data_IF_927074333178
#
_entry.id   IF_927074333178
#
_cell.length_a   1.000
_cell.length_b   1.000
_cell.length_c   1.000
_cell.angle_alpha   90.00
_cell.angle_beta   90.00
_cell.angle_gamma   90.00
#
_symmetry.space_group_name_H-M   'P 1'
#
loop_
_entity.id
_entity.type
_entity.pdbx_description
1 polymer ?
#
# COMPACT_ATOMS: atom_id res chain seq x y z
N UNK A 1 -29.80 -32.56 -27.27
CA UNK A 1 -28.57 -32.20 -26.92
C UNK A 1 -28.09 -30.44 -27.53
N UNK A 2 -27.79 -30.08 -26.14
CA UNK A 2 -27.51 -28.50 -26.63
C UNK A 2 -26.16 -28.52 -25.87
N UNK A 3 -24.76 -28.62 -26.51
CA UNK A 3 -23.59 -28.35 -25.65
C UNK A 3 -23.51 -26.27 -25.54
N UNK A 4 -23.85 -26.60 -24.02
CA UNK A 4 -23.39 -25.46 -23.21
C UNK A 4 -21.85 -25.16 -23.60
N UNK A 5 -21.24 -24.15 -24.35
CA UNK A 5 -20.15 -23.74 -23.81
C UNK A 5 -19.97 -23.30 -23.08
N UNK A 6 -19.07 -23.63 -21.96
CA UNK A 6 -18.18 -22.83 -20.89
C UNK A 6 -17.70 -21.23 -21.61
N UNK A 7 -17.89 -20.13 -21.32
CA UNK A 7 -17.53 -18.92 -21.26
C UNK A 7 -16.21 -19.50 -20.06
N UNK A 8 -15.11 -19.71 -20.75
CA UNK A 8 -13.75 -19.52 -20.53
C UNK A 8 -14.14 -18.02 -20.08
N UNK A 9 -13.70 -17.29 -18.72
CA UNK A 9 -13.29 -16.16 -18.26
C UNK A 9 -11.57 -16.34 -18.73
N UNK A 10 -11.55 -15.52 -19.80
CA UNK A 10 -9.87 -15.16 -20.39
C UNK A 10 -9.33 -14.26 -19.20
N UNK A 11 -7.99 -15.17 -18.70
CA UNK A 11 -7.25 -14.22 -17.46
C UNK A 11 -6.80 -13.29 -18.31
N UNK A 12 -7.18 -12.13 -18.06
CA UNK A 12 -7.29 -10.32 -18.50
C UNK A 12 -5.77 -9.87 -17.86
N UNK A 13 -5.17 -10.24 -17.68
CA UNK A 13 -3.81 -9.74 -16.89
C UNK A 13 -2.75 -10.77 -17.53
N UNK A 14 -2.15 -10.13 -18.67
CA UNK A 14 -0.74 -10.96 -18.95
C UNK A 14 0.44 -10.33 -18.01
N UNK A 15 1.26 -10.95 -17.30
CA UNK A 15 2.07 -10.30 -16.15
C UNK A 15 3.69 -11.16 -16.32
N UNK A 16 4.47 -10.42 -15.92
CA UNK A 16 5.87 -10.88 -16.02
C UNK A 16 6.75 -10.54 -15.05
N UNK A 17 7.76 -10.80 -14.83
CA UNK A 17 8.71 -10.95 -14.08
C UNK A 17 10.04 -10.95 -13.91
N UNK A 18 11.31 -10.51 -13.47
CA UNK A 18 12.56 -10.64 -13.90
C UNK A 18 12.84 -12.33 -13.86
N UNK A 19 14.07 -12.66 -14.08
CA UNK A 19 14.60 -14.47 -14.32
C UNK A 19 14.35 -14.63 -12.81
N UNK A 20 15.32 -13.85 -12.04
CA UNK A 20 15.47 -13.99 -10.74
C UNK A 20 14.01 -13.65 -9.68
N UNK A 21 13.51 -13.09 -9.88
CA UNK A 21 12.43 -12.87 -8.82
C UNK A 21 11.46 -14.09 -7.78
N UNK A 22 11.26 -15.16 -8.23
CA UNK A 22 11.04 -16.53 -8.02
C UNK A 22 12.34 -16.94 -6.88
N UNK A 23 13.22 -16.99 -7.52
CA UNK A 23 14.82 -16.93 -6.59
C UNK A 23 14.45 -16.17 -5.40
N UNK A 24 14.11 -14.61 -5.67
CA UNK A 24 14.66 -13.86 -4.50
C UNK A 24 13.81 -14.05 -3.63
N UNK A 25 12.38 -13.93 -3.92
CA UNK A 25 11.37 -14.13 -3.24
C UNK A 25 11.58 -16.00 -2.36
N UNK A 26 12.15 -16.74 -3.04
CA UNK A 26 12.15 -17.71 -1.94
C UNK A 26 13.33 -17.90 -0.84
N UNK A 27 14.32 -17.10 -1.57
CA UNK A 27 15.90 -16.64 -0.89
C UNK A 27 15.36 -15.82 0.71
N UNK A 28 14.49 -15.31 0.40
CA UNK A 28 13.75 -14.41 1.52
C UNK A 28 12.92 -14.95 2.73
N UNK A 29 12.02 -15.91 1.66
CA UNK A 29 11.10 -16.23 2.45
C UNK A 29 10.18 -15.56 2.50
N UNK A 30 9.69 -14.93 1.35
CA UNK A 30 8.51 -13.73 2.02
C UNK A 30 7.49 -13.67 0.38
N UNK A 31 6.46 -13.40 0.50
CA UNK A 31 5.72 -13.01 -0.94
C UNK A 31 5.49 -11.46 -0.81
N UNK A 32 4.35 -11.25 -1.50
CA UNK A 32 3.98 -9.53 -1.66
C UNK A 32 2.56 -8.99 -1.47
N UNK A 33 1.97 -8.41 -1.02
CA UNK A 33 0.41 -8.30 -1.12
C UNK A 33 0.45 -6.97 -1.37
N UNK A 34 -0.07 -6.45 -2.68
CA UNK A 34 -0.31 -5.11 -3.35
C UNK A 34 -1.96 -4.91 -3.64
N UNK A 35 -2.44 -3.75 -3.64
CA UNK A 35 -3.63 -3.59 -4.13
C UNK A 35 -3.69 -2.88 -5.12
N UNK A 36 -4.90 -2.79 -6.32
CA UNK A 36 -5.40 -2.38 -7.10
C UNK A 36 -6.74 -1.49 -7.31
N UNK A 37 -6.77 -0.14 -6.32
CA UNK A 37 -7.88 0.54 -6.48
C UNK A 37 -9.07 0.41 -7.86
N UNK A 38 -8.12 0.79 -9.11
CA UNK A 38 -8.80 0.96 -10.04
C UNK A 38 -9.04 -0.50 -10.72
N UNK A 39 -8.87 -1.38 -10.68
CA UNK A 39 -9.34 -3.10 -11.32
C UNK A 39 -10.50 -3.17 -9.97
N UNK A 40 -10.21 -3.11 -8.73
CA UNK A 40 -10.98 -3.53 -7.14
C UNK A 40 -10.49 -5.26 -6.68
N UNK A 41 -8.73 -5.03 -6.84
CA UNK A 41 -8.35 -6.34 -6.04
C UNK A 41 -7.26 -5.83 -5.47
N UNK A 42 -7.36 -6.65 -4.48
CA UNK A 42 -6.02 -7.21 -3.44
C UNK A 42 -5.64 -8.37 -4.46
N UNK A 43 -4.16 -8.11 -4.66
CA UNK A 43 -3.62 -9.25 -5.44
C UNK A 43 -1.99 -9.73 -4.23
N UNK A 44 -1.57 -10.85 -4.19
CA UNK A 44 -1.00 -11.75 -3.95
C UNK A 44 -0.21 -12.35 -4.40
N UNK A 45 1.45 -11.85 -4.54
CA UNK A 45 2.25 -11.94 -5.59
C UNK A 45 3.47 -13.09 -4.42
N UNK A 46 3.11 -14.67 -5.08
CA UNK A 46 4.25 -15.60 -4.17
C UNK A 46 4.69 -16.79 -4.97
N UNK A 47 5.09 -17.42 -5.11
CA UNK A 47 5.70 -18.37 -6.13
C UNK A 47 4.84 -19.78 -5.68
N UNK A 48 4.84 -20.78 -6.54
CA UNK A 48 4.33 -22.03 -6.67
C UNK A 48 5.31 -23.14 -5.92
N UNK A 49 4.94 -23.97 -5.41
CA UNK A 49 5.69 -25.05 -4.78
C UNK A 49 6.90 -25.51 -6.15
N UNK A 50 6.13 -25.31 -7.28
CA UNK A 50 7.28 -26.55 -8.10
C UNK A 50 8.16 -25.26 -8.98
N UNK A 51 8.40 -24.28 -8.59
CA UNK A 51 8.96 -23.31 -9.01
C UNK A 51 7.77 -21.85 -10.32
N UNK A 52 8.24 -20.71 -10.37
CA UNK A 52 7.38 -19.95 -11.54
C UNK A 52 6.70 -19.13 -10.23
N UNK A 53 6.11 -17.75 -10.96
CA UNK A 53 5.41 -16.71 -10.05
C UNK A 53 3.84 -17.40 -9.85
N UNK A 54 3.23 -17.19 -8.72
CA UNK A 54 1.69 -17.18 -8.21
C UNK A 54 1.39 -15.57 -8.02
N UNK A 55 0.04 -15.69 -8.66
CA UNK A 55 -0.80 -14.55 -8.72
C UNK A 55 -1.92 -14.68 -8.23
N UNK A 56 -2.28 -15.04 -6.71
CA UNK A 56 -3.81 -14.87 -6.32
C UNK A 56 -4.36 -13.38 -6.06
N UNK A 57 -5.67 -13.26 -6.76
CA UNK A 57 -6.36 -12.17 -6.70
C UNK A 57 -7.56 -12.28 -5.62
N UNK A 58 -7.70 -11.62 -5.29
CA UNK A 58 -9.11 -11.37 -4.06
C UNK A 58 -9.80 -10.26 -4.40
N UNK A 59 -11.49 -10.66 -4.91
CA UNK A 59 -11.71 -9.01 -5.15
C UNK A 59 -12.11 -8.03 -4.01
N UNK A 60 -12.23 -6.76 -4.11
CA UNK A 60 -12.23 -5.95 -3.01
C UNK A 60 -12.71 -4.31 -3.91
N UNK A 61 -13.92 -3.52 -2.95
CA UNK A 61 -13.99 -2.77 -3.80
C UNK A 61 -12.86 -1.62 -3.43
N UNK A 62 -12.42 -1.15 -4.30
CA UNK A 62 -11.77 0.42 -4.15
C UNK A 62 -10.23 0.34 -2.98
N UNK A 63 -9.71 -1.17 -3.21
CA UNK A 63 -8.36 -1.55 -1.85
C UNK A 63 -7.71 -0.65 -2.44
N UNK A 64 -7.16 0.14 -1.25
CA UNK A 64 -5.84 1.19 -1.23
C UNK A 64 -4.96 0.66 -0.06
N UNK A 65 -4.66 1.41 1.26
CA UNK A 65 -3.77 1.43 1.93
C UNK A 65 -3.53 0.02 2.17
N UNK A 66 -2.19 -1.21 2.82
CA UNK A 66 -2.24 -1.88 3.51
C UNK A 66 -1.15 -2.11 4.44
N UNK A 67 -1.88 -2.91 5.56
CA UNK A 67 -0.62 -3.11 7.08
C UNK A 67 -1.31 -4.58 7.01
N UNK A 68 0.63 -4.89 6.79
CA UNK A 68 0.77 -6.47 7.83
C UNK A 68 1.63 -6.14 8.73
N UNK A 69 1.30 -6.82 10.15
CA UNK A 69 1.67 -6.36 11.44
C UNK A 69 2.68 -8.14 11.60
N UNK A 70 3.86 -7.83 12.86
CA UNK A 70 4.10 -8.42 13.29
C UNK A 70 3.72 -9.84 13.55
N UNK A 71 2.50 -9.78 14.10
CA UNK A 71 1.81 -10.81 14.68
C UNK A 71 0.84 -11.88 13.44
N UNK A 72 1.08 -11.31 12.15
CA UNK A 72 0.53 -12.61 11.02
C UNK A 72 -0.83 -11.71 10.54
N UNK A 73 -0.98 -10.57 11.03
CA UNK A 73 -2.57 -10.20 10.72
C UNK A 73 -2.28 -9.07 9.38
N UNK A 74 -3.75 -9.06 8.66
CA UNK A 74 -3.34 -8.43 7.30
C UNK A 74 -4.53 -6.89 7.29
N UNK A 75 -4.16 -5.96 7.55
CA UNK A 75 -5.44 -4.59 7.48
C UNK A 75 -5.51 -4.53 5.51
N UNK A 76 -6.18 -3.52 5.26
CA UNK A 76 -6.86 -3.41 4.03
C UNK A 76 -7.83 -2.36 4.26
N UNK A 77 -7.43 -1.11 3.84
CA UNK A 77 -8.39 -0.06 3.31
C UNK A 77 -9.31 0.05 2.27
N UNK A 78 -10.65 0.02 2.22
CA UNK A 78 -11.20 -0.27 0.74
C UNK A 78 -12.19 0.80 0.95
N UNK A 79 -13.01 0.75 -0.27
CA UNK A 79 -13.37 2.03 -0.74
C UNK A 79 -14.54 2.13 0.26
N UNK A 80 -15.26 1.91 1.21
CA UNK A 80 -16.07 1.93 2.39
C UNK A 80 -15.76 1.16 3.90
N UNK A 81 -14.98 0.48 3.49
CA UNK A 81 -14.37 -0.37 4.62
C UNK A 81 -13.27 -0.76 5.10
N UNK A 82 -13.00 -1.34 6.36
CA UNK A 82 -11.59 -1.27 6.88
C UNK A 82 -11.73 -2.83 6.92
N UNK A 83 -10.67 -3.76 6.67
CA UNK A 83 -10.74 -5.37 6.87
C UNK A 83 -9.60 -5.31 7.71
N UNK A 84 -10.21 -6.47 8.58
CA UNK A 84 -9.46 -7.05 9.29
C UNK A 84 -8.87 -8.31 9.41
N UNK A 85 -8.17 -8.92 8.58
CA UNK A 85 -7.88 -10.39 8.01
C UNK A 85 -6.69 -10.69 8.12
N UNK A 86 -6.94 -12.32 9.25
CA UNK A 86 -6.10 -13.20 9.73
C UNK A 86 -5.84 -14.33 8.93
N UNK A 87 -4.67 -14.91 9.17
CA UNK A 87 -4.19 -16.11 8.65
C UNK A 87 -4.58 -17.27 9.24
N UNK A 88 -5.78 -17.80 8.47
CA UNK A 88 -6.34 -19.02 9.16
C UNK A 88 -5.74 -20.49 9.07
N UNK A 89 -4.77 -20.68 8.38
CA UNK A 89 -3.82 -21.83 8.12
C UNK A 89 -2.75 -21.88 9.55
N UNK A 90 -3.14 -23.22 9.63
CA UNK A 90 -1.69 -23.53 10.70
C UNK A 90 -0.36 -23.63 9.71
N UNK A 91 0.77 -23.79 10.42
CA UNK A 91 2.00 -23.79 9.64
C UNK A 91 2.22 -25.19 8.13
N UNK A 92 1.56 -26.13 8.91
CA UNK A 92 1.37 -27.25 8.08
C UNK A 92 0.20 -27.57 7.04
N UNK A 93 -0.48 -26.77 7.10
CA UNK A 93 -2.04 -26.48 6.80
C UNK A 93 -1.56 -26.01 5.34
N UNK A 94 -2.53 -26.45 4.43
CA UNK A 94 -2.77 -25.58 3.16
C UNK A 94 -4.14 -26.00 2.44
N UNK A 95 -3.82 -24.04 2.00
CA UNK A 95 -5.80 -24.26 1.08
C UNK A 95 -5.25 -24.58 -0.24
N UNK A 96 -6.23 -25.09 -0.98
CA UNK A 96 -5.90 -25.82 -2.24
C UNK A 96 -5.15 -26.29 -2.72
N UNK A 97 -4.69 -27.22 -1.68
CA UNK A 97 -2.74 -27.66 -1.64
C UNK A 97 -1.75 -27.21 -2.04
N UNK A 98 -1.82 -26.15 -2.43
CA UNK A 98 -0.67 -25.22 -2.44
C UNK A 98 -0.77 -23.92 -1.90
N UNK A 99 -1.59 -23.45 -0.86
CA UNK A 99 -1.52 -21.80 -0.60
C UNK A 99 -0.99 -22.01 0.95
N UNK A 100 -0.08 -21.33 1.16
CA UNK A 100 0.80 -21.56 2.95
C UNK A 100 -0.12 -20.60 3.74
N UNK A 101 -0.81 -19.64 3.65
CA UNK A 101 -1.66 -18.98 3.73
C UNK A 101 -3.05 -18.63 3.09
N UNK A 102 -4.10 -18.47 4.38
CA UNK A 102 -4.87 -17.92 4.08
C UNK A 102 -5.76 -16.67 4.91
N UNK A 103 -5.50 -16.01 4.12
CA UNK A 103 -5.88 -14.41 4.77
C UNK A 103 -7.43 -14.44 4.57
N UNK A 104 -8.49 -14.54 6.09
CA UNK A 104 -9.82 -14.00 6.07
C UNK A 104 -10.25 -12.69 6.62
N UNK A 105 -11.04 -11.74 6.21
CA UNK A 105 -11.50 -10.74 6.77
C UNK A 105 -12.60 -11.50 7.68
N UNK A 106 -12.22 -11.41 9.30
CA UNK A 106 -12.62 -11.79 10.50
C UNK A 106 -13.43 -10.36 10.94
N UNK A 107 -13.01 -9.46 10.77
CA UNK A 107 -13.88 -8.19 10.91
C UNK A 107 -13.77 -7.01 9.59
N UNK A 108 -14.62 -6.28 9.49
CA UNK A 108 -15.06 -5.20 8.53
C UNK A 108 -15.98 -4.44 9.02
N UNK A 109 -14.95 -3.44 8.92
CA UNK A 109 -15.83 -1.84 9.88
C UNK A 109 -16.33 -1.10 8.11
N UNK A 110 -18.09 -0.47 8.73
CA UNK A 110 -18.54 -0.23 7.21
C UNK A 110 -18.19 1.40 8.04
N UNK A 111 -17.21 2.02 7.17
CA UNK A 111 -16.65 3.75 7.18
C UNK A 111 -17.71 4.56 6.69
N UNK A 112 -18.05 4.00 4.73
CA UNK A 112 -18.73 4.96 4.18
C UNK A 112 -17.09 5.58 3.45
N UNK A 113 -17.48 6.15 2.03
CA UNK A 113 -16.44 6.55 1.13
C UNK A 113 -15.32 7.80 1.99
N UNK A 114 -15.11 7.08 2.91
CA UNK A 114 -13.44 8.29 3.01
C UNK A 114 -12.29 8.39 2.94
N UNK A 115 -11.90 7.84 1.41
CA UNK A 115 -11.09 7.92 0.36
C UNK A 115 -9.42 7.34 1.25
N UNK A 116 -9.63 5.98 2.29
CA UNK A 116 -9.08 6.05 3.55
C UNK A 116 -7.59 5.21 3.05
N UNK A 117 -6.58 6.44 2.72
CA UNK A 117 -5.55 6.45 1.98
C UNK A 117 -4.50 5.41 2.92
N UNK A 118 -3.78 5.68 3.55
CA UNK A 118 -3.12 4.90 4.32
C UNK A 118 -3.18 4.60 5.74
N UNK A 119 -2.67 2.90 6.05
CA UNK A 119 -3.33 2.29 7.22
C UNK A 119 -2.47 1.27 8.24
N UNK A 120 -2.43 1.76 9.77
CA UNK A 120 -1.68 1.23 10.36
C UNK A 120 -2.15 0.04 11.64
N UNK A 121 -1.48 -0.43 12.54
CA UNK A 121 -1.71 -0.46 13.57
C UNK A 121 -1.12 0.23 14.52
N UNK A 122 -1.71 0.90 15.26
CA UNK A 122 -0.47 1.03 16.91
C UNK A 122 -0.34 0.37 17.81
N UNK A 123 0.94 0.40 18.90
CA UNK A 123 1.11 -0.23 19.92
C UNK A 123 -0.24 -0.87 20.82
N UNK A 124 -1.32 0.16 20.75
CA UNK A 124 -2.61 -1.06 21.40
C UNK A 124 -3.28 -1.55 20.86
N UNK A 125 -2.60 -2.29 19.13
CA UNK A 125 -3.56 -2.61 18.40
C UNK A 125 -4.37 -1.82 17.98
N UNK A 126 -4.47 -0.85 17.75
CA UNK A 126 -6.09 0.09 17.58
C UNK A 126 -5.22 0.36 15.84
N UNK A 127 -6.41 0.48 15.17
CA UNK A 127 -6.08 0.45 13.98
C UNK A 127 -6.14 1.94 13.63
N UNK A 128 -5.03 2.74 12.81
CA UNK A 128 -5.48 3.63 12.15
C UNK A 128 -4.92 3.93 10.94
N UNK A 129 -6.08 4.88 10.32
CA UNK A 129 -6.11 5.49 8.80
C UNK A 129 -5.75 6.66 8.27
N UNK A 130 -5.72 6.94 7.17
CA UNK A 130 -5.28 8.42 6.67
C UNK A 130 -6.70 8.57 6.13
N UNK A 131 -7.37 9.33 6.72
CA UNK A 131 -8.85 9.96 5.98
C UNK A 131 -8.86 11.25 5.29
N UNK A 132 -8.31 10.92 4.19
CA UNK A 132 -8.25 12.07 2.76
C UNK A 132 -8.78 13.11 2.60
N UNK A 133 -10.33 12.32 2.85
CA UNK A 133 -11.43 13.46 2.35
C UNK A 133 -11.82 14.33 3.42
N UNK A 134 -11.32 13.64 4.63
CA UNK A 134 -11.32 14.48 5.93
C UNK A 134 -10.33 15.28 6.32
N UNK A 135 -9.56 15.00 5.78
CA UNK A 135 -7.58 15.87 6.10
C UNK A 135 -7.13 15.20 7.46
N UNK A 136 -7.43 14.10 8.28
CA UNK A 136 -7.35 13.58 9.53
C UNK A 136 -6.62 12.09 9.01
N UNK A 137 -6.07 12.22 10.34
CA UNK A 137 -5.72 10.76 10.88
C UNK A 137 -7.03 10.61 11.66
N UNK A 138 -8.10 9.13 11.48
CA UNK A 138 -8.88 8.47 12.04
C UNK A 138 -8.54 7.17 12.67
N UNK A 139 -9.71 7.09 13.32
CA UNK A 139 -9.87 5.38 14.02
C UNK A 139 -11.30 5.00 13.89
N UNK A 140 -11.37 3.61 13.64
CA UNK A 140 -12.92 3.24 13.61
C UNK A 140 -13.56 3.38 14.77
N UNK A 141 -15.26 3.37 14.57
CA UNK A 141 -16.23 3.68 15.62
C UNK A 141 -17.19 3.10 15.43
N UNK A 142 -17.50 2.61 17.13
CA UNK A 142 -18.46 1.61 17.11
C UNK A 142 -20.19 2.21 16.53
N UNK A 143 -20.18 3.57 16.45
CA UNK A 143 -21.38 3.90 16.43
C UNK A 143 -21.43 5.04 15.18
N UNK A 144 -20.07 5.25 14.64
CA UNK A 144 -20.39 6.72 13.66
C UNK A 144 -19.23 5.86 12.63
N UNK A 145 -18.86 6.07 11.92
CA UNK A 145 -18.08 6.20 10.16
C UNK A 145 -17.10 6.36 10.82
N UNK A 146 -16.26 7.00 11.73
CA UNK A 146 -15.04 6.96 12.59
C UNK A 146 -14.59 8.02 13.65
N UNK A 147 -13.46 7.90 14.00
CA UNK A 147 -13.25 8.76 15.31
C UNK A 147 -12.28 9.90 14.69
N UNK A 148 -11.98 11.40 14.27
CA UNK A 148 -10.74 12.03 14.32
C UNK A 148 -9.78 11.79 15.18
N UNK A 149 -8.79 11.40 14.95
CA UNK A 149 -7.52 11.69 16.08
C UNK A 149 -6.14 12.67 16.08
N UNK A 150 -5.79 12.93 14.97
CA UNK A 150 -5.00 14.12 14.36
C UNK A 150 -5.30 14.95 13.53
N UNK A 151 -5.56 16.13 13.04
CA UNK A 151 -5.22 16.73 11.81
C UNK A 151 -4.03 17.81 11.68
N UNK A 152 -3.54 18.15 10.24
CA UNK A 152 -2.70 18.69 10.31
C UNK A 152 -3.18 20.55 11.28
N UNK A 153 -2.03 21.37 11.55
CA UNK A 153 -2.48 22.50 12.32
C UNK A 153 -3.21 23.54 11.41
N UNK A 154 -2.99 23.52 10.17
CA UNK A 154 -3.30 24.40 9.36
C UNK A 154 -4.80 24.11 8.48
N UNK A 155 -5.22 23.00 8.94
CA UNK A 155 -6.89 22.17 8.83
C UNK A 155 -7.83 22.49 9.89
N UNK A 156 -8.35 23.90 9.61
CA UNK A 156 -9.59 25.00 10.90
C UNK A 156 -10.16 24.02 11.42
N UNK A 157 -10.88 22.59 10.11
CA UNK A 157 -12.31 22.03 10.76
C UNK A 157 -11.94 20.59 10.29
N UNK A 158 -13.19 19.19 10.37
CA UNK A 158 -12.93 18.42 10.12
C UNK A 158 -14.15 18.36 9.23
N UNK A 159 -14.07 18.39 8.04
CA UNK A 159 -15.39 18.74 6.89
C UNK A 159 -14.28 17.63 5.53
N UNK A 160 -15.57 17.33 4.43
CA UNK A 160 -15.62 16.77 3.78
C UNK A 160 -14.87 17.48 2.33
N UNK A 161 -14.06 17.90 1.94
CA UNK A 161 -13.07 18.81 1.33
C UNK A 161 -12.14 18.94 0.95
N UNK A 162 -11.16 17.47 1.29
CA UNK A 162 -10.04 16.53 1.01
C UNK A 162 -9.35 18.29 0.68
N UNK A 163 -8.81 19.07 1.50
CA UNK A 163 -7.89 19.97 0.88
C UNK A 163 -6.70 19.85 1.42
N UNK A 164 -6.12 19.65 1.70
CA UNK A 164 -4.15 19.08 1.91
C UNK A 164 -4.28 17.60 0.99
N UNK A 165 -5.21 17.12 0.82
CA UNK A 165 -5.22 15.59 0.70
C UNK A 165 -3.99 14.96 1.44
N UNK A 166 -4.28 14.54 2.33
CA UNK A 166 -3.69 14.31 3.72
C UNK A 166 -3.49 12.27 3.14
N UNK A 167 -2.12 11.74 2.97
CA UNK A 167 -2.01 10.72 2.30
C UNK A 167 -1.31 9.60 2.41
N UNK A 168 -0.14 9.65 3.04
CA UNK A 168 0.82 8.47 3.85
C UNK A 168 1.08 9.19 5.69
N UNK A 169 1.10 7.94 6.47
CA UNK A 169 2.13 7.96 7.76
C UNK A 169 3.03 6.76 7.65
N UNK A 170 3.33 7.73 8.67
CA UNK A 170 4.94 6.49 9.01
C UNK A 170 4.89 6.24 10.93
N UNK A 171 4.98 5.28 10.98
CA UNK A 171 5.07 4.64 12.49
C UNK A 171 6.51 4.18 13.00
N UNK A 172 6.58 4.48 14.13
CA UNK A 172 7.82 4.13 14.79
C UNK A 172 8.18 2.38 15.03
N UNK A 173 8.90 1.99 15.52
CA UNK A 173 9.05 0.63 16.21
C UNK A 173 8.44 0.31 17.31
N UNK A 174 8.21 1.53 18.18
CA UNK A 174 7.34 1.07 19.06
C UNK A 174 5.40 1.73 18.62
N UNK A 175 5.13 1.33 17.65
CA UNK A 175 4.30 1.66 17.10
C UNK A 175 3.03 3.31 17.16
N UNK A 176 4.43 4.22 17.51
CA UNK A 176 3.43 5.72 17.35
C UNK A 176 3.62 6.30 16.16
N UNK A 177 2.61 7.17 15.65
CA UNK A 177 2.91 7.71 14.57
C UNK A 177 3.42 8.76 14.74
N UNK A 178 4.74 9.13 13.95
CA UNK A 178 5.78 9.98 13.70
C UNK A 178 5.32 10.95 12.83
N UNK A 179 5.52 10.83 11.31
CA UNK A 179 5.53 11.38 10.41
C UNK A 179 3.86 11.55 9.76
N UNK A 180 3.19 12.19 8.90
CA UNK A 180 2.62 12.11 7.85
C UNK A 180 3.40 12.89 6.31
N UNK A 181 2.61 12.67 5.29
CA UNK A 181 2.67 13.16 4.00
C UNK A 181 1.45 13.72 3.38
N UNK A 182 0.79 14.94 3.19
CA UNK A 182 -0.03 15.97 2.27
C UNK A 182 0.69 16.37 1.05
N UNK A 183 -0.34 16.45 -0.07
CA UNK A 183 0.27 16.99 -1.61
C UNK A 183 -0.13 18.58 -1.52
N UNK A 184 -0.49 18.92 -0.26
CA UNK A 184 -0.30 20.39 -0.36
C UNK A 184 -0.51 20.97 1.12
N UNK A 185 -0.17 22.55 1.71
CA UNK A 185 -0.23 22.61 3.04
C UNK A 185 -2.10 23.79 3.08
N UNK A 186 -2.63 23.52 1.62
CA UNK A 186 -3.77 24.06 1.51
C UNK A 186 -4.68 23.67 2.69
N UNK A 187 -5.93 25.04 2.80
CA UNK A 187 -6.88 24.51 3.81
C UNK A 187 -8.18 24.97 2.94
N UNK A 188 -8.19 25.04 1.70
CA UNK A 188 -9.59 25.15 0.41
C UNK A 188 -9.65 23.88 0.13
N UNK A 189 -10.84 23.97 -0.21
CA UNK A 189 -11.40 22.23 -0.72
C UNK A 189 -10.81 22.53 -2.00
N UNK A 190 -10.38 20.83 -2.25
CA UNK A 190 -9.59 20.53 -3.42
C UNK A 190 -8.32 21.37 -3.71
N UNK A 191 -7.42 22.22 -2.95
CA UNK A 191 -6.58 22.97 -3.11
C UNK A 191 -5.15 22.23 -3.43
N UNK A 192 -5.08 21.33 -3.13
CA UNK A 192 -3.67 20.79 -3.69
C UNK A 192 -3.31 20.55 -5.17
N UNK A 193 -4.88 20.39 -5.45
CA UNK A 193 -4.61 20.34 -7.37
C UNK A 193 -3.72 20.92 -8.40
N UNK A 194 -3.42 22.22 -8.18
CA UNK A 194 -2.55 23.24 -8.14
C UNK A 194 -1.39 23.08 -7.95
N UNK A 195 -1.53 22.38 -6.28
CA UNK A 195 0.24 22.32 -6.64
C UNK A 195 1.28 20.84 -6.19
N UNK A 196 0.26 19.88 -7.32
CA UNK A 196 1.23 18.87 -7.40
C UNK A 196 2.55 18.68 -7.78
N UNK A 197 3.00 19.60 -8.26
CA UNK A 197 4.61 19.76 -8.55
C UNK A 197 5.47 19.75 -7.52
N UNK A 198 4.89 20.32 -6.39
CA UNK A 198 6.24 20.97 -5.27
C UNK A 198 5.68 21.71 -4.02
N UNK A 199 4.21 21.34 -3.87
CA UNK A 199 2.78 21.49 -2.83
C UNK A 199 3.33 20.63 -1.67
N UNK A 200 4.03 18.93 -2.26
CA UNK A 200 4.00 18.35 -0.63
C UNK A 200 5.03 18.65 0.61
N UNK A 201 4.36 18.07 1.24
CA UNK A 201 5.31 18.22 2.69
C UNK A 201 4.78 17.43 3.93
N UNK A 202 6.03 17.19 4.34
CA UNK A 202 5.94 15.83 5.48
C UNK A 202 5.91 17.00 7.07
N UNK A 203 4.69 16.44 7.72
CA UNK A 203 4.57 16.97 9.09
C UNK A 203 5.01 15.60 10.09
N UNK A 204 5.84 16.56 10.97
CA UNK A 204 6.31 15.70 12.43
C UNK A 204 4.82 16.04 13.35
N UNK A 205 4.56 14.71 13.43
CA UNK A 205 2.52 14.84 14.22
C UNK A 205 2.76 15.07 15.81
N UNK A 206 3.90 15.01 16.15
CA UNK A 206 4.37 15.33 18.00
C UNK A 206 4.42 16.70 17.75
N UNK A 207 5.22 17.37 17.07
CA UNK A 207 5.45 18.81 16.99
C UNK A 207 4.33 19.72 16.48
N UNK A 208 3.65 19.34 15.55
CA UNK A 208 2.88 19.36 14.53
C UNK A 208 3.19 20.43 13.14
N UNK A 209 4.81 20.04 13.17
CA UNK A 209 5.37 21.18 12.35
C UNK A 209 5.70 20.32 10.96
N UNK A 210 5.89 20.90 9.83
CA UNK A 210 6.22 20.87 9.03
C UNK A 210 7.96 20.66 9.12
N UNK A 211 8.42 19.36 8.38
CA UNK A 211 9.91 19.38 8.75
C UNK A 211 10.70 18.62 7.00
N UNK A 212 9.79 18.36 6.41
CA UNK A 212 9.92 18.97 5.38
C UNK A 212 9.04 19.53 3.89
N UNK A 213 9.25 20.10 2.37
CA UNK A 213 8.60 20.41 1.63
C UNK A 213 9.11 20.53 0.18
N UNK A 214 8.61 21.06 -0.71
CA UNK A 214 9.14 21.00 -2.38
C UNK A 214 8.56 19.26 -3.19
N UNK A 215 7.96 18.57 -2.20
CA UNK A 215 7.38 17.28 -2.22
C UNK A 215 6.72 17.40 -3.74
N UNK A 216 6.74 16.39 -4.72
CA UNK A 216 5.91 16.09 -5.50
C UNK A 216 5.14 15.04 -5.36
N UNK A 217 3.65 15.03 -4.60
CA UNK A 217 2.46 13.88 -4.52
C UNK A 217 3.46 13.01 -3.83
N UNK A 218 3.42 13.39 -2.51
CA UNK A 218 4.34 12.18 -1.61
C UNK A 218 3.59 11.45 -1.13
N UNK A 219 4.02 10.21 -1.40
CA UNK A 219 3.32 8.57 -0.73
C UNK A 219 4.14 7.98 0.19
N UNK A 220 3.55 7.13 0.94
CA UNK A 220 4.02 6.09 2.20
C UNK A 220 5.18 6.32 2.67
N UNK A 221 5.29 7.39 3.55
CA UNK A 221 6.31 7.50 4.57
C UNK A 221 6.90 6.38 5.14
N UNK A 222 7.52 6.02 5.54
CA UNK A 222 7.93 4.61 6.25
C UNK A 222 9.52 4.66 6.97
N UNK A 223 9.46 4.50 8.31
CA UNK A 223 10.84 4.04 8.71
C UNK A 223 11.70 3.11 8.19
N UNK A 224 12.83 3.06 7.69
CA UNK A 224 13.66 1.80 7.60
C UNK A 224 14.74 2.25 7.89
N UNK A 225 15.78 1.50 8.59
CA UNK A 225 17.13 1.18 9.08
C UNK A 225 17.35 2.65 9.98
N UNK A 226 16.73 3.33 11.03
CA UNK A 226 16.64 4.76 11.11
C UNK A 226 15.96 5.65 10.22
N UNK A 227 16.09 5.92 8.90
CA UNK A 227 15.81 6.88 8.17
C UNK A 227 14.37 7.03 7.89
N UNK A 228 14.17 8.28 7.38
CA UNK A 228 12.48 8.28 6.81
C UNK A 228 12.73 8.58 5.77
N UNK A 229 12.16 6.83 4.93
CA UNK A 229 11.86 7.12 3.63
C UNK A 229 10.56 7.52 3.16
N UNK A 230 10.49 7.84 2.01
CA UNK A 230 9.64 8.72 0.78
C UNK A 230 9.56 8.34 -0.05
N UNK A 231 8.27 7.93 -0.84
CA UNK A 231 7.93 8.02 -2.16
C UNK A 231 7.60 9.31 -3.01
N UNK A 232 8.74 10.16 -3.49
CA UNK A 232 8.38 11.37 -4.11
C UNK A 232 7.85 10.98 -5.33
N UNK A 233 6.33 10.70 -5.37
CA UNK A 233 5.84 10.06 -6.72
C UNK A 233 5.58 10.61 -7.53
N UNK A 234 5.54 11.80 -7.89
CA UNK A 234 5.34 13.10 -9.03
C UNK A 234 6.88 13.02 -10.17
N UNK A 235 7.95 12.48 -8.76
CA UNK A 235 9.21 12.47 -9.86
C UNK A 235 9.95 10.93 -10.05
N UNK A 236 9.27 10.25 -9.82
CA UNK A 236 9.31 8.73 -9.99
C UNK A 236 10.25 8.22 -8.88
N UNK A 237 10.63 8.89 -7.93
CA UNK A 237 12.23 8.64 -6.89
C UNK A 237 11.29 8.10 -5.32
N UNK A 238 11.80 6.97 -5.18
CA UNK A 238 12.14 6.91 -3.48
C UNK A 238 13.84 7.16 -2.80
N UNK A 239 13.24 7.85 -1.71
CA UNK A 239 14.35 9.13 -1.09
C UNK A 239 14.43 8.53 0.28
N UNK A 240 15.33 9.58 0.98
CA UNK A 240 15.22 9.80 2.79
C UNK A 240 14.58 11.33 3.04
N UNK A 241 14.39 11.65 4.42
CA UNK A 241 14.76 13.24 4.82
C UNK A 241 15.64 13.05 5.62
N UNK A 242 16.94 14.06 4.97
CA UNK A 242 18.21 14.10 5.79
C UNK A 242 17.98 15.13 6.58
N UNK A 243 18.27 14.96 7.79
CA UNK A 243 18.52 16.32 8.44
C UNK A 243 17.31 16.83 9.31
N UNK A 244 16.93 15.85 9.40
CA UNK A 244 15.49 15.84 10.39
C UNK A 244 15.70 16.72 11.91
N UNK A 245 16.76 16.47 12.67
CA UNK A 245 17.09 16.94 13.95
C UNK A 245 17.44 18.53 13.83
N UNK A 246 17.58 19.04 12.45
CA UNK A 246 17.55 20.33 12.59
C UNK A 246 16.43 21.22 12.16
N UNK A 247 14.92 20.16 12.23
CA UNK A 247 13.80 20.96 12.03
C UNK A 247 13.49 20.90 10.64
N UNK A 248 14.03 21.17 9.96
CA UNK A 248 13.89 21.51 8.47
C UNK A 248 14.47 20.34 7.38
N UNK A 249 14.34 19.59 7.34
CA UNK A 249 14.92 17.75 6.58
C UNK A 249 14.70 18.43 5.11
N UNK A 250 15.74 18.11 4.39
CA UNK A 250 15.75 17.95 2.62
C UNK A 250 15.82 16.50 2.22
N UNK A 251 14.87 16.21 1.45
CA UNK A 251 14.67 14.78 0.50
C UNK A 251 15.54 14.77 -0.23
N UNK A 252 15.95 13.69 -0.09
CA UNK A 252 17.31 12.95 -1.14
C UNK A 252 17.02 11.64 -1.72
N UNK A 253 16.92 12.18 -3.45
CA UNK A 253 16.65 10.64 -3.74
C UNK A 253 18.02 9.18 -3.93
N UNK A 254 16.97 8.34 -3.96
CA UNK A 254 18.06 7.34 -3.19
C UNK A 254 18.41 6.18 -4.79
N UNK A 255 16.97 6.35 -5.54
CA UNK A 255 16.33 5.69 -6.70
C UNK A 255 15.43 6.36 -7.52
N UNK A 256 15.65 6.15 -8.88
CA UNK A 256 14.50 6.70 -9.78
C UNK A 256 13.59 5.05 -10.20
N UNK A 257 12.59 4.97 -10.32
CA UNK A 257 11.65 3.89 -10.69
C UNK A 257 10.51 4.64 -11.87
N UNK A 258 10.82 3.99 -13.37
CA UNK A 258 10.16 4.49 -14.14
C UNK A 258 8.20 4.33 -14.51
N UNK A 259 7.74 5.50 -13.49
CA UNK A 259 6.46 5.35 -12.96
C UNK A 259 5.65 6.19 -11.91
N UNK A 260 4.50 6.33 -11.95
CA UNK A 260 3.77 7.11 -10.91
C UNK A 260 4.39 6.45 -9.43
N UNK A 261 4.59 6.27 -8.52
CA UNK A 261 4.94 5.95 -7.40
C UNK A 261 4.24 5.74 -6.45
N UNK A 262 3.34 4.10 -6.32
CA UNK A 262 2.50 3.72 -5.19
C UNK A 262 2.87 3.14 -4.07
N UNK A 263 2.73 3.02 -3.02
CA UNK A 263 3.29 1.91 -2.12
C UNK A 263 4.73 1.70 -1.51
N UNK A 264 5.29 1.52 -0.91
CA UNK A 264 6.66 1.26 -0.47
C UNK A 264 6.49 0.72 0.79
N UNK A 265 7.67 -0.56 0.57
CA UNK A 265 7.80 -1.24 1.80
C UNK A 265 8.86 -2.05 1.85
N UNK A 266 9.37 -2.24 2.98
CA UNK A 266 10.85 -2.73 3.28
C UNK A 266 11.08 -4.07 3.95
N UNK A 267 12.33 -5.04 3.43
CA UNK A 267 12.47 -5.91 3.90
C UNK A 267 13.63 -6.38 3.30
N UNK A 268 14.67 -6.19 4.87
CA UNK A 268 16.06 -6.34 4.84
C UNK A 268 16.69 -5.43 4.19
N UNK A 269 17.61 -5.56 3.59
CA UNK A 269 18.12 -4.41 2.42
C UNK A 269 17.27 -3.88 1.60
N UNK A 270 16.02 -4.34 1.43
CA UNK A 270 15.28 -3.96 0.02
C UNK A 270 13.83 -2.99 0.14
N UNK A 271 13.63 -2.27 -0.75
CA UNK A 271 12.21 -1.34 -1.07
C UNK A 271 12.01 -2.19 -1.92
N UNK A 272 10.21 -2.49 -1.59
CA UNK A 272 9.31 -3.04 -2.38
C UNK A 272 8.59 -1.96 -3.16
N UNK A 273 8.68 -1.02 -4.52
CA UNK A 273 7.75 0.25 -4.68
C UNK A 273 6.97 -0.14 -5.73
N UNK A 274 5.82 -0.06 -5.76
CA UNK A 274 5.01 -0.06 -6.67
C UNK A 274 4.81 1.35 -7.98
N UNK A 275 4.62 0.55 -8.78
CA UNK A 275 4.79 1.86 -9.61
C UNK A 275 2.89 1.88 -10.78
N UNK A 276 2.67 3.05 -11.19
CA UNK A 276 1.34 2.91 -11.90
C UNK A 276 1.82 3.93 -12.77
N UNK A 277 0.94 3.76 -14.00
CA UNK A 277 0.92 4.61 -15.24
C UNK A 277 0.10 5.56 -14.95
N UNK A 278 0.68 6.78 -15.20
CA UNK A 278 0.12 8.12 -15.14
C UNK A 278 -1.13 8.38 -15.77
N UNK A 279 -2.24 8.97 -15.09
CA UNK A 279 -3.42 8.95 -15.58
C UNK A 279 -3.71 10.43 -16.49
N UNK A 280 -3.62 9.73 -17.50
CA UNK A 280 -3.87 11.15 -19.16
C UNK A 280 -4.62 12.24 -18.14
N UNK A 281 -4.53 13.22 -18.30
CA UNK A 281 -4.52 14.80 -17.92
C UNK A 281 -4.51 14.95 -15.77
N UNK A 282 -4.66 13.97 -15.59
CA UNK A 282 -4.47 14.27 -13.98
C UNK A 282 -3.19 13.58 -13.28
N UNK A 283 -2.22 13.47 -13.87
CA UNK A 283 -0.53 13.63 -13.55
C UNK A 283 0.33 13.78 -14.83
N UNK A 284 0.14 14.12 -15.56
CA UNK A 284 0.29 15.02 -16.95
C UNK A 284 1.34 16.19 -16.53
N UNK A 285 2.40 16.17 -16.96
CA UNK A 285 2.75 17.85 -16.52
C UNK A 285 3.97 17.95 -15.19
N UNK A 286 3.84 16.25 -14.96
CA UNK A 286 5.07 16.41 -13.48
C UNK A 286 6.63 16.08 -14.10
N UNK A 287 7.05 16.25 -12.84
CA UNK A 287 8.71 16.19 -13.33
C UNK A 287 9.46 14.55 -13.85
N UNK A 288 8.13 13.90 -13.43
CA UNK A 288 8.36 12.57 -14.07
C UNK A 288 8.38 12.24 -15.62
N UNK A 289 7.66 13.01 -16.10
CA UNK A 289 7.68 13.11 -17.77
C UNK A 289 9.07 13.30 -18.26
N UNK A 290 9.52 14.36 -17.85
CA UNK A 290 10.60 14.39 -18.57
C UNK A 290 12.14 13.50 -17.74
N UNK A 291 11.93 13.02 -16.55
CA UNK A 291 12.55 11.88 -16.17
C UNK A 291 12.29 10.38 -17.09
N UNK A 292 11.49 10.15 -17.43
CA UNK A 292 11.25 9.02 -18.19
C UNK A 292 11.98 9.81 -19.99
N UNK A 293 11.55 9.93 -20.30
CA UNK A 293 12.58 10.49 -21.55
C UNK A 293 13.47 10.93 -21.30
N UNK A 294 14.67 11.15 -20.48
CA UNK A 294 15.72 11.51 -20.07
C UNK A 294 16.03 9.91 -19.68
N UNK A 295 15.78 8.62 -19.32
CA UNK A 295 15.74 7.85 -18.78
C UNK A 295 15.53 6.47 -20.01
N UNK A 296 15.17 7.00 -21.18
CA UNK A 296 14.75 6.41 -22.61
C UNK A 296 13.70 4.90 -22.34
N UNK A 297 12.55 5.32 -20.85
CA UNK A 297 11.74 4.73 -20.44
C UNK A 297 10.43 5.16 -21.02
N UNK A 298 9.73 4.22 -20.62
CA UNK A 298 7.96 4.06 -20.88
C UNK A 298 7.32 3.80 -19.18
N UNK A 299 6.41 4.68 -18.55
CA UNK A 299 5.74 4.36 -17.77
C UNK A 299 5.13 2.54 -17.61
N UNK A 300 5.25 2.58 -16.22
CA UNK A 300 4.41 0.82 -16.43
C UNK A 300 3.77 0.48 -15.44
N UNK A 301 3.11 -0.62 -14.74
CA UNK A 301 2.64 -0.96 -13.63
C UNK A 301 3.11 -2.50 -13.27
N UNK A 302 2.93 -2.21 -12.21
CA UNK A 302 3.78 -3.28 -11.53
C UNK A 302 4.60 -2.58 -10.34
N UNK A 303 5.70 -3.59 -9.90
CA UNK A 303 6.10 -3.69 -8.60
C UNK A 303 7.94 -3.81 -9.05
N UNK A 304 8.86 -2.71 -8.15
CA UNK A 304 10.04 -2.73 -7.95
C UNK A 304 11.02 -3.44 -7.23
N UNK A 305 11.81 -3.61 -7.52
CA UNK A 305 12.68 -4.32 -5.91
C UNK A 305 13.81 -3.97 -6.22
N UNK A 306 14.12 -2.82 -5.16
CA UNK A 306 15.35 -1.92 -4.87
C UNK A 306 16.03 -2.60 -4.15
N UNK A 307 17.61 -2.85 -4.26
CA UNK A 307 19.06 -2.80 -3.30
C UNK A 307 18.79 -1.45 -2.92
N UNK A 308 18.57 -1.09 -1.73
CA UNK A 308 18.82 0.81 -1.17
C UNK A 308 20.15 0.69 -1.37
N UNK A 309 20.97 -0.35 -0.65
CA UNK A 309 22.53 -0.05 -0.50
C UNK A 309 23.39 0.32 -2.21
N UNK A 310 22.72 0.40 -2.86
CA UNK A 310 22.67 0.31 -4.16
C UNK A 310 21.98 1.73 -5.18
N UNK A 311 20.91 1.27 -4.59
CA UNK A 311 20.03 2.13 -5.55
C UNK A 311 19.43 1.49 -6.56
N UNK A 312 19.35 0.67 -6.77
CA UNK A 312 19.09 -0.23 -7.99
C UNK A 312 18.04 -1.04 -8.25
N UNK A 313 17.58 -1.50 -9.46
CA UNK A 313 16.32 -2.61 -8.99
C UNK A 313 17.20 -3.93 -9.51
N UNK A 314 17.01 -4.63 -8.74
CA UNK A 314 17.33 -6.47 -9.09
C UNK A 314 16.61 -7.19 -9.37
N UNK A 315 14.98 -6.72 -9.24
CA UNK A 315 14.44 -7.82 -9.35
C UNK A 315 12.71 -7.26 -9.81
N UNK A 316 12.04 -7.05 -10.99
CA UNK A 316 10.68 -6.58 -11.02
C UNK A 316 9.29 -7.46 -11.37
N UNK A 317 7.99 -7.02 -11.01
CA UNK A 317 6.98 -7.83 -11.37
C UNK A 317 6.01 -6.95 -12.21
N UNK A 318 5.69 -7.26 -13.66
CA UNK A 318 4.89 -5.99 -14.64
C UNK A 318 4.07 -6.89 -14.55
N UNK A 319 2.71 -5.68 -14.77
CA UNK A 319 1.44 -6.56 -15.23
C UNK A 319 0.91 -5.54 -16.23
N UNK A 320 0.74 -6.16 -17.43
CA UNK A 320 0.89 -5.85 -18.83
C UNK A 320 -0.55 -6.22 -19.20
N UNK A 321 -1.54 -4.98 -19.11
CA UNK A 321 -3.10 -5.47 -19.36
C UNK A 321 -3.68 -4.12 -18.58
N UNK A 322 -5.22 -4.43 -18.53
CA UNK A 322 -5.89 -3.19 -18.09
C UNK A 322 -6.14 -2.46 -16.70
N UNK A 323 -4.93 -3.41 -15.71
CA UNK A 323 -4.51 -3.03 -14.81
C UNK A 323 -3.66 -1.83 -14.66
N UNK A 324 -3.82 -0.23 -14.83
CA UNK A 324 -2.84 0.56 -15.01
C UNK A 324 -2.49 1.27 -13.52
N UNK A 325 -2.76 1.30 -12.49
CA UNK A 325 -2.76 1.30 -10.97
C UNK A 325 -2.75 0.57 -10.34
N UNK A 326 -1.37 0.93 -9.25
CA UNK A 326 -1.15 -0.03 -7.71
C UNK A 326 -1.68 1.25 -6.89
N UNK A 327 -1.55 0.88 -5.87
CA UNK A 327 -2.04 1.76 -4.61
C UNK A 327 -1.08 1.71 -3.19
N UNK A 328 -0.95 0.35 -2.61
CA UNK A 328 0.15 0.13 -2.32
C UNK A 328 0.68 -0.89 -2.30
N UNK A 329 1.85 -1.37 -1.69
CA UNK A 329 2.97 -2.74 -1.34
C UNK A 329 3.25 -3.23 -0.47
N UNK A 330 2.79 -4.01 0.26
CA UNK A 330 3.43 -5.01 1.18
C UNK A 330 4.08 -5.94 1.46
N UNK A 331 5.39 -6.15 1.97
CA UNK A 331 6.00 -7.65 2.28
C UNK A 331 5.44 -7.90 3.26
N UNK A 332 4.97 -9.68 3.18
CA UNK A 332 4.49 -10.43 3.71
C UNK A 332 5.71 -11.82 3.86
N UNK A 333 6.32 -11.33 5.40
CA UNK A 333 7.33 -12.66 5.80
C UNK A 333 6.87 -13.91 5.85
N UNK A 334 7.30 -15.29 5.81
CA UNK A 334 7.55 -16.32 6.16
C UNK A 334 6.34 -17.14 5.77
N UNK A 335 5.99 -16.79 4.60
CA UNK A 335 4.70 -17.13 3.59
C UNK A 335 5.30 -17.39 1.97
N UNK A 336 5.23 -18.49 0.82
CA UNK A 336 5.64 -18.67 0.24
C UNK A 336 4.43 -18.48 -0.91
N UNK A 337 3.38 -18.55 -0.71
CA UNK A 337 2.09 -18.65 -1.60
C UNK A 337 0.44 -18.05 -0.77
N UNK A 338 0.58 -17.10 -0.26
CA UNK A 338 -0.30 -16.68 0.54
C UNK A 338 -1.63 -15.96 -0.78
N UNK A 339 -2.73 -16.68 -0.08
CA UNK A 339 -4.16 -16.20 -0.35
C UNK A 339 -4.94 -15.41 0.40
N UNK A 340 -6.13 -14.91 -0.57
CA UNK A 340 -7.27 -14.38 0.95
C UNK A 340 -8.29 -14.96 0.05
N UNK A 341 -9.28 -14.93 0.82
CA UNK A 341 -10.75 -15.08 0.38
C UNK A 341 -11.53 -13.60 0.63
N UNK A 342 -12.75 -12.78 -0.03
CA UNK A 342 -13.32 -11.80 -0.42
C UNK A 342 -14.42 -12.05 0.71
N UNK A 343 -15.28 -10.98 1.46
CA UNK A 343 -16.39 -11.11 2.14
C UNK A 343 -17.55 -11.11 0.86
N UNK A 344 -18.51 -12.23 1.19
CA UNK A 344 -19.72 -12.47 0.25
C UNK A 344 -19.62 -13.75 -0.35
N UNK A 345 -18.31 -14.39 -0.46
CA UNK A 345 -18.39 -15.35 -1.50
C UNK A 345 -18.72 -16.62 -0.70
N UNK A 346 -18.79 -17.56 -1.67
CA UNK A 346 -19.24 -18.86 -1.16
C UNK A 346 -18.05 -19.85 -0.14
N UNK A 347 -16.55 -19.59 -0.73
CA UNK A 347 -15.67 -20.13 0.15
C UNK A 347 -15.63 -19.39 1.52
N UNK A 348 -15.79 -18.10 1.82
CA UNK A 348 -15.88 -17.51 3.28
C UNK A 348 -17.44 -18.57 3.93
N UNK A 349 -18.42 -18.62 3.29
CA UNK A 349 -19.84 -18.91 3.74
C UNK A 349 -19.44 -20.26 4.36
N UNK A 350 -17.87 -21.43 3.91
CA UNK A 350 -18.04 -22.69 4.24
C UNK A 350 -16.52 -22.88 4.56
N UNK A 351 -15.84 -21.58 5.18
CA UNK A 351 -14.62 -21.85 5.75
C UNK A 351 -15.13 -21.94 7.41
N UNK A 352 -15.55 -22.87 7.96
CA UNK A 352 -15.77 -23.03 9.52
C UNK A 352 -14.17 -23.22 10.46
N UNK A 353 -13.73 -22.12 11.01
CA UNK A 353 -12.11 -22.80 11.61
C UNK A 353 -12.56 -22.26 13.21
N UNK A 354 -12.62 -23.09 14.25
CA UNK A 354 -12.38 -22.51 15.65
C UNK A 354 -11.30 -22.69 16.41
N UNK A 355 -10.69 -22.25 17.50
CA UNK A 355 -10.02 -22.13 18.26
C UNK A 355 -9.71 -23.32 18.97
N UNK A 356 -8.68 -24.16 18.83
CA UNK A 356 -8.16 -25.76 19.50
C UNK A 356 -7.47 -25.51 20.86
N UNK A 357 -7.50 -24.10 21.39
CA UNK A 357 -6.98 -23.29 22.53
C UNK A 357 -7.95 -23.75 23.74
N UNK A 358 -9.10 -23.62 23.62
CA UNK A 358 -10.14 -23.78 24.17
C UNK A 358 -10.61 -25.16 24.45
N UNK A 359 -9.92 -26.11 25.28
CA UNK A 359 -10.63 -26.86 26.15
C UNK A 359 -11.11 -26.18 26.97
N UNK A 360 -12.57 -26.70 27.14
CA UNK A 360 -13.74 -26.70 28.12
C UNK A 360 -13.35 -26.74 29.38
N UNK A 361 -12.71 -25.68 30.30
CA UNK A 361 -12.59 -25.80 31.85
C UNK A 361 -13.80 -25.38 32.96
#
# INVERSE_FOLDING_TARGET
MADGKKEQTKDLNEYSGSGGLTEFLSKHNISLAFSSYQSGILYFLGRKPDGGIQLHQCGASKPMGLYYNAKGGLLLSAGSQIWYMENTLAANERANQIFDACFVPRQIHNTGSLDSHDIVRDRNDRVLFVNTRFNCIATTSARHSFVPIWKPPFIDAIVDEDRCHLNGMAISQEGEVTHVTALSRSNTIDGWRDRRADGGVVIDVRSNKIVCEGLSMPHSPRWHDGELWIANSGTGEIGVVESLETGMGTFKPRAFCPGFLRGLSFYGGYAFVGLSRPRYKRFEGLALDDRLVEADSEAWCGIQIIDISKGTCVNWFRIDGPVMELYDVTAIPGYKCPMAIAPGTREIANLITWSKESEFA
#
